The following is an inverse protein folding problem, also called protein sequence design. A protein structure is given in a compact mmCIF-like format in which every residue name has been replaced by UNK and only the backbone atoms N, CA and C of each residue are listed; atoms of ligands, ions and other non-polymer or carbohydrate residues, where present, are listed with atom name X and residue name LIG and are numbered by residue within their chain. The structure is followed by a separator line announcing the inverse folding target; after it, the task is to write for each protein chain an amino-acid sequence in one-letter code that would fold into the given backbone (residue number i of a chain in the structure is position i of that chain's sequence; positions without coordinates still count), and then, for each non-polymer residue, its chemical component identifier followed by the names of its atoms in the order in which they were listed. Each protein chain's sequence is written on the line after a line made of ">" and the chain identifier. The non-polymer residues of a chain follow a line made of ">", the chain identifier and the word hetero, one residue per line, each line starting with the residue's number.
data_IF_881394553086
#
_entry.id   IF_881394553086
#
_cell.length_a   1.000
_cell.length_b   1.000
_cell.length_c   1.000
_cell.angle_alpha   90.00
_cell.angle_beta   90.00
_cell.angle_gamma   90.00
#
_symmetry.space_group_name_H-M   'P 1'
#
loop_
_entity.id
_entity.type
_entity.pdbx_description
1 polymer ?
#
# COMPACT_ATOMS: atom_id res chain seq x y z
N UNK A 1 9.52 -18.42 -5.13
CA UNK A 1 8.65 -19.73 -5.50
C UNK A 1 7.75 -19.58 -6.36
N UNK A 2 7.48 -19.93 -7.58
CA UNK A 2 6.75 -20.19 -9.21
C UNK A 2 5.90 -21.34 -9.06
N UNK A 3 4.43 -20.90 -9.23
CA UNK A 3 3.92 -22.15 -9.97
C UNK A 3 3.42 -22.19 -11.52
N UNK A 4 2.65 -22.64 -12.16
CA UNK A 4 2.55 -23.05 -13.93
C UNK A 4 0.99 -22.42 -14.05
N UNK A 5 0.62 -21.96 -14.96
CA UNK A 5 -1.33 -22.41 -15.73
C UNK A 5 -1.59 -20.74 -16.32
N UNK A 6 -2.75 -21.27 -16.43
CA UNK A 6 -2.97 -19.92 -17.49
C UNK A 6 -3.23 -18.36 -17.18
N UNK A 7 -2.60 -17.79 -17.86
CA UNK A 7 -3.25 -15.74 -17.45
C UNK A 7 -4.51 -15.98 -17.55
N UNK A 8 -5.12 -14.82 -16.77
CA UNK A 8 -6.31 -14.50 -17.17
C UNK A 8 -6.83 -13.99 -18.58
N UNK A 9 -5.68 -13.97 -19.63
CA UNK A 9 -6.27 -13.51 -20.53
C UNK A 9 -6.46 -15.59 -21.31
N UNK A 10 -6.07 -16.15 -20.51
CA UNK A 10 -6.59 -17.81 -21.70
C UNK A 10 -5.22 -18.15 -22.34
N UNK A 11 -3.98 -17.54 -21.82
CA UNK A 11 -1.97 -17.72 -22.22
C UNK A 11 -1.32 -19.11 -21.08
N UNK A 12 -1.18 -19.51 -21.66
CA UNK A 12 -0.21 -20.75 -20.72
C UNK A 12 1.01 -19.72 -20.18
N UNK A 13 1.80 -19.56 -18.92
CA UNK A 13 2.41 -19.66 -18.24
C UNK A 13 3.52 -20.11 -17.72
N UNK A 14 4.90 -20.56 -18.48
CA UNK A 14 5.38 -21.49 -17.05
C UNK A 14 6.11 -21.11 -15.94
N UNK A 15 5.79 -19.82 -16.25
CA UNK A 15 6.65 -19.53 -14.53
C UNK A 15 5.79 -18.22 -13.57
N UNK A 16 4.81 -18.24 -13.60
CA UNK A 16 4.26 -17.60 -12.86
C UNK A 16 4.68 -17.63 -11.29
N UNK A 17 5.04 -16.25 -10.80
CA UNK A 17 5.35 -16.03 -9.40
C UNK A 17 4.51 -15.51 -8.33
N UNK A 18 4.68 -16.81 -7.12
CA UNK A 18 3.74 -16.01 -5.97
C UNK A 18 4.66 -14.73 -5.70
N UNK A 19 3.74 -13.60 -5.37
CA UNK A 19 3.98 -12.11 -5.23
C UNK A 19 3.75 -12.07 -3.75
N UNK A 20 2.38 -11.20 -2.89
CA UNK A 20 2.41 -11.03 -1.80
C UNK A 20 1.30 -12.51 -0.96
N UNK A 21 1.37 -12.63 -0.05
CA UNK A 21 0.53 -13.60 0.37
C UNK A 21 -0.08 -13.03 1.88
N UNK A 22 -1.34 -13.15 2.65
CA UNK A 22 -2.21 -12.27 3.81
C UNK A 22 -2.79 -13.50 3.96
N UNK A 23 -3.11 -13.82 5.21
CA UNK A 23 -4.38 -14.05 5.90
C UNK A 23 -5.87 -13.26 6.09
N UNK A 24 -6.80 -14.03 5.94
CA UNK A 24 -8.05 -13.69 5.80
C UNK A 24 -8.26 -13.80 6.84
N UNK A 25 -9.30 -12.58 7.51
CA UNK A 25 -9.41 -12.16 8.85
C UNK A 25 -11.22 -12.65 8.83
N UNK A 26 -11.58 -13.63 7.85
CA UNK A 26 -13.33 -13.69 7.63
C UNK A 26 -13.18 -15.34 7.97
N UNK A 27 -12.58 -16.09 7.07
CA UNK A 27 -12.39 -17.82 6.98
C UNK A 27 -10.80 -18.23 7.26
N UNK A 28 -10.69 -19.35 7.45
CA UNK A 28 -9.66 -20.17 7.24
C UNK A 28 -8.85 -20.16 5.46
N UNK A 29 -9.05 -19.13 5.79
CA UNK A 29 -8.39 -18.99 4.02
C UNK A 29 -6.57 -17.89 3.82
N UNK A 30 -5.86 -18.39 3.07
CA UNK A 30 -4.56 -17.59 2.74
C UNK A 30 -4.87 -16.82 1.32
N UNK A 31 -5.04 -15.54 1.41
CA UNK A 31 -5.00 -14.79 -0.21
C UNK A 31 -3.66 -14.84 -0.77
N UNK A 32 -3.64 -15.62 -2.19
CA UNK A 32 -2.01 -15.45 -2.58
C UNK A 32 -2.49 -15.03 -3.91
N UNK A 33 -1.51 -13.91 -3.87
CA UNK A 33 -1.48 -13.38 -5.35
C UNK A 33 -0.33 -13.98 -6.51
N UNK A 34 -0.78 -14.28 -7.88
CA UNK A 34 0.24 -14.82 -9.22
C UNK A 34 0.51 -13.95 -9.34
N UNK A 35 1.49 -13.11 -10.20
CA UNK A 35 1.88 -12.22 -10.84
C UNK A 35 1.27 -12.14 -12.04
N UNK A 36 1.90 -12.98 -12.78
CA UNK A 36 2.02 -13.15 -14.37
C UNK A 36 0.53 -14.07 -14.98
N UNK A 37 0.12 -14.44 -13.87
CA UNK A 37 -1.13 -15.30 -14.18
C UNK A 37 -2.57 -14.42 -14.30
N UNK A 38 -2.18 -13.02 -13.55
CA UNK A 38 -3.40 -11.93 -12.86
C UNK A 38 -4.03 -13.00 -12.22
N UNK A 39 -3.94 -14.10 -11.13
CA UNK A 39 -4.72 -14.84 -10.45
C UNK A 39 -4.64 -14.62 -9.07
N UNK A 40 -5.79 -14.81 -8.39
CA UNK A 40 -5.56 -14.19 -7.16
C UNK A 40 -6.82 -15.95 -5.98
N UNK A 41 -5.32 -15.97 -5.39
CA UNK A 41 -6.06 -17.98 -4.82
C UNK A 41 -6.66 -17.87 -3.32
N UNK A 42 -7.98 -17.96 -3.09
CA UNK A 42 -7.82 -18.23 -1.92
C UNK A 42 -7.72 -19.44 -1.71
N UNK A 43 -6.80 -20.21 -0.57
CA UNK A 43 -6.47 -21.17 -0.37
C UNK A 43 -7.03 -21.43 0.92
N UNK A 44 -8.03 -22.62 1.04
CA UNK A 44 -8.45 -23.17 2.61
C UNK A 44 -8.10 -23.89 3.74
N UNK A 45 -7.25 -23.94 4.22
CA UNK A 45 -6.66 -24.41 5.01
C UNK A 45 -7.24 -24.90 6.48
N UNK A 46 -8.37 -25.50 6.25
CA UNK A 46 -9.55 -25.80 7.16
C UNK A 46 -8.94 -27.55 7.22
N UNK A 47 -9.04 -28.05 5.89
CA UNK A 47 -8.67 -29.23 5.24
C UNK A 47 -7.46 -29.39 4.22
N UNK A 48 -6.15 -29.90 5.08
CA UNK A 48 -5.06 -29.46 4.21
C UNK A 48 -4.68 -30.81 2.90
N UNK A 49 -5.44 -31.74 3.74
CA UNK A 49 -5.61 -33.12 2.70
C UNK A 49 -6.57 -32.96 1.68
N UNK A 50 -7.70 -32.48 1.63
CA UNK A 50 -8.69 -32.16 0.65
C UNK A 50 -8.72 -30.64 0.21
N UNK A 51 -7.51 -29.67 -0.16
CA UNK A 51 -7.54 -28.67 -0.05
C UNK A 51 -8.60 -28.09 -1.13
N UNK A 52 -9.65 -27.09 -0.46
CA UNK A 52 -10.42 -26.04 -1.82
C UNK A 52 -9.26 -24.59 -1.47
N UNK A 53 -9.54 -24.57 -3.29
CA UNK A 53 -9.00 -23.44 -3.95
C UNK A 53 -9.95 -22.53 -4.70
N UNK A 54 -10.46 -21.80 -4.24
CA UNK A 54 -10.85 -20.51 -4.98
C UNK A 54 -9.85 -19.67 -5.96
N UNK A 55 -10.11 -19.90 -7.03
CA UNK A 55 -9.40 -18.86 -8.17
C UNK A 55 -10.01 -17.77 -8.49
N UNK A 56 -10.24 -16.40 -8.32
CA UNK A 56 -10.08 -15.29 -8.50
C UNK A 56 -9.55 -14.54 -9.89
N UNK A 57 -9.87 -14.58 -11.43
CA UNK A 57 -9.67 -13.92 -12.25
C UNK A 57 -9.29 -12.49 -11.83
N UNK A 58 -8.43 -11.74 -12.16
CA UNK A 58 -8.05 -9.92 -11.72
C UNK A 58 -7.62 -9.67 -12.73
N UNK A 59 -6.00 -8.84 -13.09
CA UNK A 59 -5.54 -8.10 -13.64
C UNK A 59 -4.14 -8.83 -13.38
N UNK A 60 -3.43 -9.09 -14.62
CA UNK A 60 -1.52 -9.72 -14.79
C UNK A 60 -1.10 -8.21 -13.89
N UNK A 61 0.19 -9.06 -13.52
CA UNK A 61 1.39 -8.47 -12.78
C UNK A 61 0.72 -8.07 -11.30
N UNK A 62 0.06 -8.68 -10.75
CA UNK A 62 -0.09 -8.90 -9.33
C UNK A 62 1.03 -8.40 -8.48
N UNK A 63 1.45 -7.85 -7.44
CA UNK A 63 2.60 -7.40 -6.86
C UNK A 63 2.08 -7.33 -5.10
N UNK A 64 1.79 -6.21 -4.37
CA UNK A 64 1.57 -5.61 -3.32
C UNK A 64 0.47 -5.57 -3.00
N UNK A 65 -0.27 -5.28 -1.57
CA UNK A 65 -1.80 -5.18 -0.95
C UNK A 65 -2.23 -5.19 0.21
N UNK A 66 -3.36 -4.69 0.73
CA UNK A 66 -3.46 -4.65 1.85
C UNK A 66 -4.76 -4.74 2.04
N UNK A 67 -5.68 -4.47 3.23
CA UNK A 67 -7.10 -4.86 3.90
C UNK A 67 -7.51 -3.59 3.62
N UNK A 68 -8.69 -3.68 3.26
CA UNK A 68 -9.32 -2.38 3.48
C UNK A 68 -9.22 -1.96 5.36
N UNK A 69 -10.22 -0.93 5.78
CA UNK A 69 -10.41 -0.62 7.06
C UNK A 69 -11.42 -2.07 7.75
N UNK A 70 -12.31 -2.26 6.69
CA UNK A 70 -12.77 -3.57 7.93
C UNK A 70 -12.44 -4.67 7.91
N UNK A 71 -11.26 -5.21 7.19
CA UNK A 71 -10.52 -6.40 6.97
C UNK A 71 -11.79 -6.99 6.27
N UNK A 72 -12.34 -6.89 5.25
CA UNK A 72 -13.27 -7.69 4.02
C UNK A 72 -12.82 -7.71 3.03
N UNK A 73 -11.84 -6.63 2.74
CA UNK A 73 -11.69 -6.26 1.27
C UNK A 73 -10.27 -6.36 0.88
N UNK A 74 -9.78 -7.51 0.26
CA UNK A 74 -8.43 -7.50 0.05
C UNK A 74 -8.15 -6.49 -1.38
N UNK A 75 -7.12 -5.60 -1.31
CA UNK A 75 -6.86 -4.49 -2.48
C UNK A 75 -5.04 -4.94 -2.96
N UNK A 76 -5.03 -4.90 -4.29
CA UNK A 76 -3.97 -5.35 -4.64
C UNK A 76 -3.00 -4.52 -5.69
N UNK A 77 -2.53 -4.39 -6.01
CA UNK A 77 -1.73 -3.97 -7.30
C UNK A 77 -1.50 -4.80 -8.63
N UNK A 78 -2.03 -4.61 -9.34
CA UNK A 78 -1.75 -5.26 -10.66
C UNK A 78 -0.79 -3.76 -11.13
N UNK A 79 0.76 -3.94 -10.54
CA UNK A 79 1.40 -2.81 -10.92
C UNK A 79 1.69 -2.04 -12.16
N UNK A 80 1.98 -3.41 -13.16
CA UNK A 80 2.51 -2.81 -14.64
C UNK A 80 1.32 -2.43 -15.46
N UNK A 81 0.22 -2.80 -14.83
CA UNK A 81 -1.31 -2.71 -15.37
C UNK A 81 -1.69 -1.35 -15.13
N UNK A 82 -1.38 -0.91 -13.72
CA UNK A 82 -1.80 0.89 -13.12
C UNK A 82 -2.97 0.36 -12.77
N UNK A 83 -3.21 -0.85 -12.08
CA UNK A 83 -5.07 -1.11 -11.51
C UNK A 83 -4.98 -1.96 -10.33
N UNK A 84 -5.74 -1.44 -9.15
CA UNK A 84 -5.83 -1.86 -7.94
C UNK A 84 -6.96 -3.21 -7.94
N UNK A 85 -7.28 -4.45 -8.16
CA UNK A 85 -7.84 -5.21 -7.82
C UNK A 85 -8.60 -5.67 -6.30
N UNK A 86 -9.78 -5.44 -6.27
CA UNK A 86 -10.51 -5.95 -5.10
C UNK A 86 -11.14 -6.74 -4.74
N UNK A 87 -10.53 -7.77 -4.00
CA UNK A 87 -11.14 -8.99 -3.77
C UNK A 87 -12.62 -9.12 -2.34
N UNK A 88 -13.43 -9.34 -2.54
CA UNK A 88 -14.47 -9.62 -0.96
C UNK A 88 -14.33 -11.07 -0.50
N UNK A 89 -13.12 -11.16 0.32
CA UNK A 89 -12.89 -12.45 0.89
C UNK A 89 -14.25 -12.40 1.87
N UNK A 90 -15.39 -12.26 1.93
CA UNK A 90 -16.53 -12.79 2.34
C UNK A 90 -17.40 -13.78 1.26
N UNK A 91 -17.32 -12.87 -0.13
CA UNK A 91 -18.04 -13.87 -0.78
C UNK A 91 -17.32 -14.84 -2.10
N UNK A 92 -15.77 -14.57 -1.77
CA UNK A 92 -15.27 -15.37 -2.39
C UNK A 92 -14.75 -14.59 -4.08
N UNK A 93 -15.08 -13.49 -4.29
CA UNK A 93 -15.51 -12.68 -5.75
C UNK A 93 -14.36 -11.32 -5.74
N UNK A 94 -13.89 -11.24 -7.07
CA UNK A 94 -13.25 -9.56 -7.33
C UNK A 94 -14.61 -8.89 -7.25
N UNK A 95 -14.47 -8.23 -6.54
CA UNK A 95 -15.48 -6.95 -6.09
C UNK A 95 -15.64 -5.59 -7.01
N UNK A 96 -14.02 -5.36 -7.60
CA UNK A 96 -13.90 -4.21 -8.24
C UNK A 96 -12.17 -4.09 -8.81
N UNK A 97 -12.12 -3.72 -9.97
CA UNK A 97 -10.95 -3.39 -10.73
C UNK A 97 -10.59 -2.05 -10.83
N UNK A 98 -10.05 -1.13 -10.04
CA UNK A 98 -10.02 0.59 -9.71
C UNK A 98 -8.86 0.50 -10.96
N UNK A 99 -8.71 1.77 -11.71
CA UNK A 99 -7.92 2.62 -12.63
C UNK A 99 -7.06 3.17 -11.72
N UNK A 100 -6.24 3.31 -11.64
CA UNK A 100 -4.73 4.54 -11.26
C UNK A 100 -4.00 4.57 -11.94
N UNK A 101 -2.99 6.02 -11.39
CA UNK A 101 -1.94 5.91 -11.73
C UNK A 101 -0.78 5.32 -12.01
N UNK A 102 0.19 5.82 -12.61
CA UNK A 102 1.21 5.06 -13.30
C UNK A 102 1.90 4.05 -12.22
N UNK A 103 1.61 2.82 -12.08
CA UNK A 103 2.69 1.66 -11.39
C UNK A 103 2.26 1.90 -10.15
N UNK A 104 0.94 1.55 -9.26
CA UNK A 104 0.75 2.07 -8.01
C UNK A 104 1.82 0.65 -7.16
N UNK A 105 2.08 1.24 -6.34
CA UNK A 105 2.97 0.15 -4.82
C UNK A 105 2.74 1.03 -3.83
N UNK A 106 1.55 0.08 -3.23
CA UNK A 106 1.25 0.45 -2.08
C UNK A 106 1.79 -0.16 -0.56
N UNK A 107 2.78 -1.09 -0.62
CA UNK A 107 2.85 -1.71 0.35
C UNK A 107 1.70 -2.84 0.86
N UNK A 108 1.10 -2.04 2.01
CA UNK A 108 -0.15 -2.48 2.53
C UNK A 108 -1.12 -1.54 2.10
N UNK A 109 -0.99 -0.45 1.61
CA UNK A 109 -1.73 0.75 1.68
C UNK A 109 -2.01 1.23 2.87
N UNK A 110 -2.65 2.46 2.95
CA UNK A 110 -2.82 3.39 4.19
C UNK A 110 -4.46 3.55 4.13
N UNK A 111 -4.82 2.90 5.36
CA UNK A 111 -6.50 3.01 6.04
C UNK A 111 -6.97 4.42 6.70
N UNK A 112 -8.15 5.13 6.25
CA UNK A 112 -8.17 6.56 7.21
C UNK A 112 -9.91 6.92 6.68
N UNK A 113 -10.19 7.61 7.35
CA UNK A 113 -11.58 8.27 7.11
C UNK A 113 -11.58 9.28 6.56
N UNK A 114 -11.96 9.81 5.47
CA UNK A 114 -11.62 11.07 5.11
C UNK A 114 -12.82 11.83 4.71
N UNK A 115 -12.63 12.92 5.36
CA UNK A 115 -13.92 13.85 6.15
C UNK A 115 -15.37 13.97 4.76
N UNK A 116 -14.90 13.81 3.39
CA UNK A 116 -15.85 13.72 2.14
C UNK A 116 -16.36 12.77 1.37
N UNK A 117 -15.31 11.97 1.67
CA UNK A 117 -15.38 10.49 0.71
C UNK A 117 -15.86 8.82 2.10
N UNK A 118 -15.76 9.19 3.25
CA UNK A 118 -15.96 8.23 4.47
C UNK A 118 -14.47 7.11 4.18
N UNK A 119 -14.88 6.22 4.79
CA UNK A 119 -13.55 5.35 4.43
C UNK A 119 -12.91 5.24 3.25
N UNK A 120 -11.23 5.63 3.06
CA UNK A 120 -10.52 5.34 1.77
C UNK A 120 -9.41 4.46 2.00
N UNK A 121 -8.87 3.67 1.20
CA UNK A 121 -7.51 2.98 1.09
C UNK A 121 -7.09 3.63 0.27
N UNK A 122 -5.28 4.16 0.49
CA UNK A 122 -4.22 4.72 -0.18
C UNK A 122 -3.18 4.08 -0.73
N UNK A 123 -2.91 4.03 -1.95
CA UNK A 123 -1.10 4.10 -3.07
C UNK A 123 -0.78 4.67 -3.22
N UNK A 124 0.86 5.11 -2.95
CA UNK A 124 1.47 5.80 -3.83
C UNK A 124 2.17 5.23 -5.09
N UNK A 125 2.79 5.86 -5.55
CA UNK A 125 3.03 5.31 -7.04
C UNK A 125 4.36 5.68 -7.58
N UNK A 126 5.32 4.48 -7.99
CA UNK A 126 7.12 4.19 -8.76
C UNK A 126 6.76 4.97 -9.59
N UNK A 127 5.90 5.45 -10.82
CA UNK A 127 5.78 6.24 -11.64
C UNK A 127 4.77 7.58 -11.81
N UNK A 128 4.21 7.61 -11.09
CA UNK A 128 3.67 8.92 -11.05
C UNK A 128 3.79 10.25 -9.72
N UNK A 129 3.50 11.52 -9.54
CA UNK A 129 3.81 12.02 -8.93
C UNK A 129 2.56 12.49 -8.19
N UNK A 130 1.40 11.07 -7.95
CA UNK A 130 0.44 11.40 -6.93
C UNK A 130 0.50 9.95 -5.94
N UNK A 131 -0.40 10.70 -5.03
CA UNK A 131 -1.23 9.56 -3.94
C UNK A 131 -2.52 9.21 -4.34
N UNK A 132 -2.92 8.10 -4.42
CA UNK A 132 -4.36 7.39 -4.94
C UNK A 132 -5.12 7.31 -3.99
N UNK A 133 -6.41 8.02 -3.64
CA UNK A 133 -7.50 7.62 -2.79
C UNK A 133 -8.41 6.83 -3.43
N UNK A 134 -8.29 5.59 -2.61
CA UNK A 134 -9.79 4.99 -3.49
C UNK A 134 -10.64 4.39 -2.25
N UNK A 135 -11.98 4.90 -2.61
CA UNK A 135 -13.20 4.58 -1.58
C UNK A 135 -13.60 3.12 -1.24
N UNK A 136 -13.33 2.79 -0.20
CA UNK A 136 -13.90 1.27 0.62
C UNK A 136 -15.45 1.38 0.85
N UNK A 137 -15.56 0.00 0.37
CA UNK A 137 -17.20 0.19 1.08
C UNK A 137 -17.21 -0.34 2.34
N UNK A 138 -18.28 -0.10 3.63
CA UNK A 138 -18.25 -0.28 4.88
C UNK A 138 -19.70 -0.51 5.09
N UNK A 139 -20.10 -1.61 5.94
CA UNK A 139 -21.38 -1.73 6.24
C UNK A 139 -21.49 -1.18 7.65
N UNK A 140 -20.85 -0.20 8.23
CA UNK A 140 -21.33 0.46 9.18
C UNK A 140 -22.02 1.72 8.79
N UNK A 141 -23.78 2.08 9.73
CA UNK A 141 -24.11 2.31 9.38
C UNK A 141 -23.38 4.03 8.75
N UNK A 142 -23.43 4.55 10.01
CA UNK A 142 -22.56 6.29 9.58
C UNK A 142 -21.96 6.26 8.22
N UNK A 143 -21.46 5.09 7.65
CA UNK A 143 -20.69 5.45 6.37
C UNK A 143 -21.59 4.99 5.21
N UNK A 144 -23.04 4.93 5.55
CA UNK A 144 -24.14 4.12 4.45
C UNK A 144 -24.45 5.87 3.19
N UNK A 145 -24.16 7.02 3.92
CA UNK A 145 -24.06 7.75 3.02
C UNK A 145 -23.15 7.96 1.83
N UNK A 146 -22.08 7.68 1.96
CA UNK A 146 -20.32 7.41 1.45
C UNK A 146 -20.96 6.34 -0.17
N UNK A 147 -21.62 5.16 0.03
CA UNK A 147 -22.09 4.30 -0.99
C UNK A 147 -21.76 4.61 -2.44
N UNK A 148 -22.04 5.75 -2.73
CA UNK A 148 -21.90 5.97 -4.20
C UNK A 148 -20.02 6.23 -4.36
N UNK A 149 -19.44 6.43 -3.52
CA UNK A 149 -17.83 6.61 -4.06
C UNK A 149 -17.24 5.58 -3.82
N UNK A 150 -17.66 4.01 -3.93
CA UNK A 150 -17.46 3.21 -3.60
C UNK A 150 -16.38 2.29 -4.65
N UNK A 151 -15.09 2.08 -4.49
CA UNK A 151 -14.39 1.05 -5.82
C UNK A 151 -14.28 2.54 -6.63
N UNK A 152 -14.21 3.73 -6.44
CA UNK A 152 -13.92 4.55 -7.23
C UNK A 152 -12.08 5.87 -6.40
N UNK A 153 -11.34 5.89 -7.70
CA UNK A 153 -10.47 7.25 -7.24
C UNK A 153 -11.61 8.62 -6.65
N UNK A 154 -11.36 8.57 -5.47
CA UNK A 154 -12.03 9.91 -5.33
C UNK A 154 -10.68 10.97 -5.05
N UNK A 155 -9.79 10.67 -4.93
CA UNK A 155 -8.93 11.89 -4.95
C UNK A 155 -7.43 11.89 -5.16
N UNK A 156 -6.87 12.28 -6.23
CA UNK A 156 -5.71 12.47 -6.36
C UNK A 156 -4.89 13.38 -4.95
N UNK A 157 -3.90 12.88 -4.58
CA UNK A 157 -2.52 13.89 -3.89
C UNK A 157 -1.61 13.81 -4.56
N UNK A 158 -1.47 15.43 -4.59
CA UNK A 158 0.19 15.39 -5.23
C UNK A 158 1.21 15.10 -4.23
N UNK A 159 1.93 14.49 -4.90
CA UNK A 159 3.74 14.26 -4.55
C UNK A 159 4.60 14.38 -5.74
N UNK A 160 5.35 13.58 -5.32
CA UNK A 160 6.57 12.57 -6.30
C UNK A 160 6.64 11.38 -6.59
N UNK A 161 7.05 11.06 -7.81
CA UNK A 161 7.50 9.43 -8.56
C UNK A 161 8.10 9.10 -7.54
N UNK A 162 8.38 7.55 -7.45
CA UNK A 162 9.28 7.03 -6.92
C UNK A 162 8.84 6.29 -5.24
N UNK A 163 7.64 6.88 -5.15
CA UNK A 163 7.08 6.05 -3.75
C UNK A 163 7.05 4.48 -3.58
N UNK A 164 7.16 4.26 -2.23
CA UNK A 164 6.91 2.67 -1.97
C UNK A 164 6.23 2.20 -1.12
N UNK A 165 5.95 3.36 -0.24
CA UNK A 165 5.05 2.72 0.74
C UNK A 165 4.81 4.27 1.21
N UNK A 166 3.36 4.34 1.82
CA UNK A 166 2.19 5.14 2.25
C UNK A 166 2.06 4.33 3.81
N UNK A 167 1.65 5.08 4.57
CA UNK A 167 1.48 5.12 6.21
C UNK A 167 0.74 6.11 6.38
N UNK A 168 -0.63 5.48 7.71
CA UNK A 168 -1.04 6.30 8.67
C UNK A 168 -1.42 5.14 9.84
N UNK A 169 -1.64 5.51 10.79
CA UNK A 169 -2.38 4.86 12.31
C UNK A 169 -4.22 4.95 12.43
N UNK A 170 -5.18 4.39 13.17
CA UNK A 170 -6.09 4.68 13.75
C UNK A 170 -6.04 5.89 14.78
N UNK A 171 -4.68 6.28 15.47
CA UNK A 171 -4.89 7.17 16.29
C UNK A 171 -4.21 8.52 15.91
N UNK A 172 -3.49 8.02 14.78
CA UNK A 172 -2.85 9.38 13.81
C UNK A 172 -3.83 10.55 12.92
N UNK A 173 -3.34 11.12 13.12
CA UNK A 173 -4.46 12.48 11.91
C UNK A 173 -2.92 12.63 10.57
N UNK A 174 -2.35 12.00 10.44
CA UNK A 174 -1.28 12.56 9.49
C UNK A 174 -1.17 11.05 8.56
N UNK A 175 -1.24 11.44 7.27
CA UNK A 175 -0.76 10.34 6.34
C UNK A 175 0.69 10.64 5.90
N UNK A 176 1.85 9.71 6.04
CA UNK A 176 2.70 9.36 5.51
C UNK A 176 3.15 8.81 4.13
N UNK A 177 4.24 9.11 3.47
CA UNK A 177 4.58 8.90 1.59
C UNK A 177 6.25 9.17 1.45
N UNK A 178 6.79 8.34 1.66
CA UNK A 178 7.95 8.27 1.22
C UNK A 178 8.37 8.25 -0.28
N UNK A 179 9.48 8.79 -1.10
CA UNK A 179 10.00 8.88 -2.65
C UNK A 179 11.44 8.32 -2.89
N UNK A 180 11.72 6.89 -2.15
CA UNK A 180 12.77 6.34 -1.68
C UNK A 180 13.32 6.64 -3.72
N UNK A 181 12.73 5.59 -4.72
CA UNK A 181 13.39 5.52 -5.69
C UNK A 181 13.42 6.92 -6.72
N UNK A 182 13.16 7.87 -5.92
CA UNK A 182 13.10 9.23 -6.56
C UNK A 182 14.51 9.33 -7.25
N UNK A 183 14.94 10.26 -8.33
CA UNK A 183 16.53 10.22 -8.77
C UNK A 183 17.34 11.69 -7.81
N UNK A 184 16.44 12.34 -7.36
CA UNK A 184 16.48 14.05 -6.89
C UNK A 184 17.03 13.10 -5.15
N UNK A 185 18.26 13.91 -4.78
CA UNK A 185 18.78 13.18 -3.51
C UNK A 185 17.68 13.69 -2.12
N UNK A 186 17.59 14.98 -2.43
CA UNK A 186 16.40 16.01 -1.26
C UNK A 186 15.22 15.23 -1.34
N UNK A 187 14.57 14.87 -1.96
CA UNK A 187 12.95 13.81 -2.39
C UNK A 187 13.35 12.11 -1.43
N UNK A 188 14.28 11.72 -2.31
CA UNK A 188 14.73 10.26 -2.05
C UNK A 188 14.87 10.02 -0.15
N UNK A 189 15.73 11.23 -0.15
CA UNK A 189 16.56 11.36 2.05
C UNK A 189 15.24 11.77 2.77
N UNK A 190 13.80 12.18 1.98
CA UNK A 190 13.15 12.86 2.78
C UNK A 190 11.55 11.88 2.73
N UNK A 191 10.94 12.36 3.67
CA UNK A 191 9.30 11.51 3.99
C UNK A 191 7.80 12.81 4.05
N UNK A 192 7.28 12.65 3.14
CA UNK A 192 6.48 13.41 3.10
C UNK A 192 5.26 13.13 3.91
N UNK A 193 4.53 14.19 5.03
CA UNK A 193 3.49 14.02 5.69
C UNK A 193 2.08 14.85 5.34
N UNK A 194 1.07 14.50 5.22
CA UNK A 194 -0.27 15.17 5.07
C UNK A 194 -1.11 15.31 6.12
N UNK A 195 -2.10 16.74 6.83
CA UNK A 195 -3.29 16.27 7.73
C UNK A 195 -3.74 15.59 6.67
N UNK A 196 -4.94 14.84 7.35
CA UNK A 196 -5.93 13.92 6.72
C UNK A 196 -7.13 14.49 6.93
N UNK A 197 -7.11 15.30 7.65
CA UNK A 197 -8.32 16.57 7.35
C UNK A 197 -8.12 17.44 6.14
N UNK A 198 -6.96 18.06 5.66
CA UNK A 198 -6.71 18.57 4.82
C UNK A 198 -5.43 18.01 3.81
N UNK A 199 -5.75 17.53 2.49
CA UNK A 199 -4.58 16.46 1.99
C UNK A 199 -4.07 17.76 0.99
N UNK A 200 -4.62 18.84 0.86
CA UNK A 200 -4.09 19.90 -0.45
C UNK A 200 -2.75 20.38 -0.78
N UNK A 201 -1.91 19.88 0.87
CA UNK A 201 -0.55 20.60 0.47
C UNK A 201 0.01 19.67 1.78
N UNK A 202 1.48 19.08 1.87
CA UNK A 202 2.42 18.51 3.23
C UNK A 202 2.33 19.68 4.05
N UNK A 203 1.97 19.23 5.43
CA UNK A 203 1.94 19.57 6.38
C UNK A 203 3.42 19.46 7.02
N UNK A 204 4.19 18.67 6.18
CA UNK A 204 5.40 18.52 6.67
C UNK A 204 6.47 17.95 5.42
N UNK A 205 7.87 17.92 5.07
CA UNK A 205 8.10 17.08 4.83
C UNK A 205 10.12 17.27 5.70
N UNK A 206 10.00 15.97 5.36
CA UNK A 206 11.26 15.52 6.60
C UNK A 206 12.42 15.49 6.16
N UNK A 207 13.27 16.09 6.58
CA UNK A 207 14.41 15.25 5.23
C UNK A 207 15.21 13.89 6.67
N UNK A 208 15.14 12.90 6.52
CA UNK A 208 15.32 11.89 7.33
C UNK A 208 16.76 11.73 7.30
N UNK A 209 17.50 11.73 6.25
CA UNK A 209 19.11 12.02 6.65
C UNK A 209 19.68 12.83 7.23
N UNK A 210 19.16 14.02 7.22
CA UNK A 210 19.69 15.44 8.15
C UNK A 210 19.27 15.10 9.19
N UNK A 211 18.16 14.61 9.70
CA UNK A 211 17.18 14.65 11.00
C UNK A 211 18.37 13.46 11.45
N UNK A 212 19.06 12.55 11.00
CA UNK A 212 19.63 11.23 11.60
C UNK A 212 20.70 11.67 12.71
N UNK A 213 21.30 12.96 11.89
CA UNK A 213 22.58 14.20 12.66
C UNK A 213 23.59 13.08 12.05
N UNK A 214 23.69 11.84 10.96
CA UNK A 214 24.81 11.00 10.21
C UNK A 214 25.38 12.36 9.38
N UNK A 215 26.66 11.88 9.48
CA UNK A 215 27.31 12.95 8.55
C UNK A 215 27.38 12.62 6.98
N UNK A 216 27.20 13.86 6.29
CA UNK A 216 26.72 13.69 4.66
C UNK A 216 27.83 12.49 3.96
N UNK A 217 26.90 11.90 3.29
CA UNK A 217 27.48 11.49 1.99
C UNK A 217 27.57 11.60 0.84
N UNK A 218 28.25 11.38 -0.65
CA UNK A 218 28.07 11.33 -1.88
C UNK A 218 26.98 10.47 -1.86
N UNK A 219 26.81 9.34 -1.66
CA UNK A 219 25.96 8.40 -1.59
C UNK A 219 24.67 8.87 -1.58
N UNK A 220 23.41 8.46 -1.68
CA UNK A 220 22.30 9.24 -1.11
C UNK A 220 21.41 8.03 -0.69
N UNK A 221 20.78 8.29 0.88
CA UNK A 221 20.73 7.59 1.44
C UNK A 221 19.00 6.97 1.71
N UNK A 222 18.68 6.57 1.40
CA UNK A 222 17.10 6.41 1.06
C UNK A 222 16.11 6.39 1.94
N UNK A 223 14.88 7.16 2.69
CA UNK A 223 14.61 7.18 3.54
C UNK A 223 12.95 6.41 3.09
N UNK A 224 12.87 5.13 3.71
CA UNK A 224 11.90 4.11 3.04
C UNK A 224 10.87 3.95 4.48
N UNK A 225 9.79 3.64 3.82
CA UNK A 225 9.13 2.46 4.67
C UNK A 225 8.76 3.16 6.59
N UNK A 226 7.61 4.66 6.31
CA UNK A 226 7.54 4.47 7.74
C UNK A 226 6.57 3.56 8.35
N UNK A 227 6.64 3.21 9.99
CA UNK A 227 6.24 2.19 10.56
C UNK A 227 5.29 2.52 11.96
N UNK A 228 4.59 2.39 12.22
CA UNK A 228 4.36 2.69 13.32
C UNK A 228 4.82 2.19 15.04
N UNK A 229 4.79 3.03 15.96
CA UNK A 229 5.03 1.99 17.10
C UNK A 229 3.75 1.62 17.40
N UNK A 230 3.18 0.52 18.47
CA UNK A 230 2.00 -0.37 18.29
C UNK A 230 1.25 0.80 19.23
N UNK A 231 1.43 1.76 19.79
CA UNK A 231 0.59 2.32 20.40
C UNK A 231 -0.04 3.89 19.67
N UNK A 232 1.01 3.79 17.97
CA UNK A 232 0.31 4.84 17.36
C UNK A 232 1.37 6.53 17.32
N UNK A 233 2.18 6.33 18.77
CA UNK A 233 2.70 7.70 18.94
C UNK A 233 4.03 8.04 17.70
N UNK A 234 5.07 7.32 17.40
CA UNK A 234 5.90 6.93 17.11
C UNK A 234 6.05 6.10 15.47
N UNK A 235 6.35 7.27 14.52
CA UNK A 235 6.74 6.56 13.14
C UNK A 235 8.22 6.35 13.06
N UNK A 236 8.52 5.17 12.52
CA UNK A 236 10.07 4.72 12.64
C UNK A 236 10.31 4.88 11.06
N UNK A 237 11.35 5.18 10.77
CA UNK A 237 11.31 5.21 9.12
C UNK A 237 13.12 5.09 8.97
N UNK A 238 12.89 3.89 7.96
CA UNK A 238 14.79 3.58 7.83
C UNK A 238 15.07 4.17 6.52
N UNK A 239 16.61 4.58 7.03
CA UNK A 239 17.58 5.72 6.50
C UNK A 239 18.47 4.29 5.93
N UNK A 240 17.85 3.97 4.39
CA UNK A 240 18.83 2.75 3.45
C UNK A 240 20.32 3.45 3.06
N UNK A 241 21.08 3.21 3.42
CA UNK A 241 22.68 3.36 3.22
C UNK A 241 23.21 2.04 1.79
N UNK A 242 24.21 2.12 1.25
CA UNK A 242 25.13 1.37 0.32
C UNK A 242 25.40 -0.04 1.44
N UNK A 243 26.04 -1.45 1.33
CA UNK A 243 26.36 -2.34 1.88
C UNK A 243 27.62 -1.57 2.99
N UNK A 244 28.12 -0.72 2.18
CA UNK A 244 29.42 -0.43 3.38
C UNK A 244 29.10 0.85 3.60
N UNK A 245 28.28 1.82 3.20
CA UNK A 245 27.62 3.05 3.86
C UNK A 245 26.72 2.56 5.55
N UNK A 246 26.69 3.50 6.31
CA UNK A 246 27.18 3.09 7.48
C UNK A 246 24.82 4.00 7.11
N UNK A 247 23.89 3.03 7.72
CA UNK A 247 22.45 3.28 7.90
C UNK A 247 21.80 3.65 9.54
N UNK A 248 20.52 4.16 9.56
CA UNK A 248 19.86 4.23 10.43
C UNK A 248 18.18 3.83 10.33
N UNK A 249 17.79 3.81 11.72
CA UNK A 249 16.19 3.93 12.03
C UNK A 249 16.50 5.37 12.64
N UNK A 250 15.14 6.57 12.27
CA UNK A 250 14.65 7.54 12.81
C UNK A 250 13.64 7.34 13.25
N UNK A 251 13.75 8.06 14.47
CA UNK A 251 12.13 7.85 15.00
C UNK A 251 11.12 8.80 14.98
N UNK A 252 10.58 9.48 14.87
CA UNK A 252 9.82 10.64 15.10
C UNK A 252 8.63 10.41 16.07
N UNK A 253 8.22 11.26 16.54
CA UNK A 253 7.15 11.38 16.93
C UNK A 253 5.94 12.22 16.44
N UNK A 254 4.95 11.23 16.19
CA UNK A 254 3.88 11.41 15.42
C UNK A 254 3.21 12.46 15.68
N UNK A 255 2.65 13.02 16.73
CA UNK A 255 2.51 14.02 17.36
C UNK A 255 2.86 15.72 16.87
N UNK A 256 4.13 15.85 17.20
CA UNK A 256 4.92 16.77 16.93
C UNK A 256 5.68 16.71 15.63
N UNK A 257 5.45 15.98 14.55
CA UNK A 257 6.58 15.69 13.66
C UNK A 257 8.16 15.86 13.73
N UNK A 258 8.60 15.48 15.17
CA UNK A 258 9.73 16.26 15.86
C UNK A 258 10.63 14.64 15.88
N UNK A 259 11.98 14.40 15.97
CA UNK A 259 13.16 13.69 15.66
C UNK A 259 12.87 13.48 17.34
N UNK A 260 12.90 12.25 17.91
CA UNK A 260 13.00 11.92 18.78
C UNK A 260 14.50 11.13 19.85
#
# INVERSE_FOLDING_TARGET
>A
VSTRGMTVDGEYHPEPRVASIVASFIKPEWVVNIKETGQILLVNYADIENLTVTTIASAKFLHDGGWDASKRYFLVAANASNKIAAVDTKTGKLAALVDTAKIPHPGRGANFTHPKFGPVWTTGHLGADVLTLISTPSDTPKNAQYKQYNWKVVQEVKHVPGNLFVKTHPKSKHLWADSPQNPDKTLAESVAVWDMADLSKPKAVLNVAKDSGMPETKATKRAVHPEYSADGKEVWISLWGGKTDQSAIVVYDDATLKVK
#
